data_IF_238490672174
#
_entry.id   IF_238490672174
#
_cell.length_a   1.000
_cell.length_b   1.000
_cell.length_c   1.000
_cell.angle_alpha   90.00
_cell.angle_beta   90.00
_cell.angle_gamma   90.00
#
_symmetry.space_group_name_H-M   'P 1'
#
loop_
_entity.id
_entity.type
_entity.pdbx_description
1 polymer ?
#
# COMPACT_ATOMS: atom_id res chain seq x y z
N UNK A 1 10.36 -20.15 -11.71
CA UNK A 1 10.61 -19.88 -10.33
C UNK A 1 10.48 -18.74 -10.04
N UNK A 2 9.70 -18.01 -11.47
CA UNK A 2 8.96 -16.16 -10.85
C UNK A 2 7.95 -16.43 -10.57
N UNK A 3 6.86 -17.37 -10.92
CA UNK A 3 4.84 -17.28 -9.97
C UNK A 3 5.86 -17.63 -8.30
N UNK A 4 6.22 -17.93 -7.83
CA UNK A 4 6.26 -18.84 -6.42
C UNK A 4 6.78 -16.94 -5.88
N UNK A 5 7.53 -16.52 -5.99
CA UNK A 5 7.70 -15.32 -5.51
C UNK A 5 6.70 -14.11 -4.96
N UNK A 6 5.86 -13.61 -6.36
CA UNK A 6 4.90 -12.84 -6.74
C UNK A 6 3.74 -13.55 -5.60
N UNK A 7 3.44 -14.77 -5.87
CA UNK A 7 2.40 -15.50 -4.97
C UNK A 7 2.57 -15.25 -3.63
N UNK A 8 3.94 -15.63 -3.35
CA UNK A 8 3.87 -15.06 -2.11
C UNK A 8 4.61 -13.63 -1.60
N UNK A 9 4.44 -12.36 -2.29
CA UNK A 9 4.56 -11.18 -1.35
C UNK A 9 3.23 -10.63 -1.62
N UNK A 10 2.66 -11.59 -2.91
CA UNK A 10 0.71 -10.88 -2.70
C UNK A 10 0.51 -11.30 -1.42
N UNK A 11 0.43 -12.67 -1.09
CA UNK A 11 -0.51 -13.53 0.37
C UNK A 11 0.55 -12.40 1.58
N UNK A 12 1.39 -12.07 1.45
CA UNK A 12 2.06 -11.36 2.63
C UNK A 12 1.35 -9.87 2.52
N UNK A 13 1.59 -9.06 1.77
CA UNK A 13 0.39 -8.27 1.87
C UNK A 13 -0.71 -8.25 1.96
N UNK A 14 -1.83 -9.16 1.34
CA UNK A 14 -2.85 -9.56 1.66
C UNK A 14 -3.37 -10.15 3.27
N UNK A 15 -2.17 -10.27 4.03
CA UNK A 15 -2.49 -11.29 4.99
C UNK A 15 -1.84 -10.62 6.54
N UNK A 16 -1.43 -9.53 5.61
CA UNK A 16 -0.12 -8.49 6.69
C UNK A 16 -0.86 -7.89 8.02
N UNK A 17 -2.30 -7.72 7.67
CA UNK A 17 -3.03 -7.05 8.78
C UNK A 17 -3.56 -8.30 9.28
N UNK A 18 -3.46 -9.36 9.40
CA UNK A 18 -3.68 -10.35 10.15
C UNK A 18 -3.36 -10.67 11.27
N UNK A 19 -1.88 -10.59 11.00
CA UNK A 19 -1.13 -10.91 11.92
C UNK A 19 -0.69 -9.30 12.62
N UNK A 20 -0.82 -8.28 12.14
CA UNK A 20 0.10 -6.83 12.74
C UNK A 20 -1.13 -5.93 12.63
N UNK A 21 -1.44 -5.43 13.80
CA UNK A 21 -2.29 -4.14 13.53
C UNK A 21 -2.08 -3.14 12.91
N UNK A 22 -2.32 -2.49 11.67
CA UNK A 22 -1.95 -1.37 11.26
C UNK A 22 -3.21 -0.26 11.62
N UNK A 23 -2.85 -0.18 12.80
CA UNK A 23 -3.41 1.43 13.17
C UNK A 23 -2.23 2.21 13.44
N UNK A 24 -3.07 2.93 12.22
CA UNK A 24 -2.02 4.75 12.49
C UNK A 24 -3.01 4.93 13.58
N UNK A 25 -2.04 5.22 14.24
CA UNK A 25 -2.08 5.93 15.41
C UNK A 25 -2.95 7.86 14.97
N UNK A 26 -4.15 7.77 15.27
CA UNK A 26 -5.17 8.01 14.69
C UNK A 26 -5.53 8.19 12.99
N UNK A 27 -6.43 7.40 12.74
CA UNK A 27 -7.61 7.95 12.13
C UNK A 27 -7.83 9.37 12.48
N UNK A 28 -7.00 10.27 12.09
CA UNK A 28 -7.68 11.18 11.64
C UNK A 28 -8.88 11.09 11.12
N UNK A 29 -10.06 11.68 11.70
CA UNK A 29 -11.17 12.45 11.85
C UNK A 29 -11.56 13.13 10.78
N UNK A 30 -11.09 12.77 9.55
CA UNK A 30 -11.50 13.41 8.19
C UNK A 30 -12.78 13.40 8.29
N UNK A 31 -13.41 14.72 8.47
CA UNK A 31 -14.96 14.56 8.45
C UNK A 31 -15.11 14.62 7.10
N UNK A 32 -16.63 14.13 6.28
CA UNK A 32 -16.22 14.20 4.98
C UNK A 32 -16.26 16.09 4.74
N UNK A 33 -16.82 16.68 5.50
CA UNK A 33 -16.74 18.27 5.30
C UNK A 33 -15.09 18.46 4.37
N UNK A 34 -14.47 18.27 5.35
CA UNK A 34 -12.89 18.07 5.37
C UNK A 34 -12.11 17.86 4.07
N UNK A 35 -12.72 16.79 3.63
CA UNK A 35 -12.31 15.72 1.92
C UNK A 35 -12.29 17.18 0.79
N UNK A 36 -13.12 18.05 1.11
CA UNK A 36 -13.21 18.94 0.00
C UNK A 36 -12.37 20.56 -0.18
N UNK A 37 -11.80 20.29 1.53
CA UNK A 37 -11.30 21.97 1.52
C UNK A 37 -10.16 22.26 1.17
N UNK A 38 -9.65 22.23 -0.10
CA UNK A 38 -8.67 22.64 -0.30
C UNK A 38 -7.04 23.62 0.32
N UNK A 39 -7.91 24.01 0.99
CA UNK A 39 -7.09 25.32 2.47
C UNK A 39 -6.47 24.35 3.39
N UNK A 40 -7.24 23.31 3.39
CA UNK A 40 -6.62 22.76 4.91
C UNK A 40 -5.71 21.78 4.86
N UNK A 41 -4.43 21.74 5.16
CA UNK A 41 -2.78 20.96 4.54
C UNK A 41 -3.04 20.27 5.68
N UNK A 42 -3.61 19.20 4.98
CA UNK A 42 -3.61 17.44 5.29
C UNK A 42 -2.14 17.15 5.17
N UNK A 43 -1.39 17.53 6.07
CA UNK A 43 0.34 16.71 5.81
C UNK A 43 0.49 15.56 6.60
N UNK A 44 -0.57 14.58 6.14
CA UNK A 44 0.18 13.47 5.60
C UNK A 44 0.86 13.20 4.57
N UNK A 45 1.48 13.66 4.09
CA UNK A 45 2.56 13.14 2.68
C UNK A 45 2.53 11.35 2.81
N UNK A 46 2.62 10.83 1.51
CA UNK A 46 2.83 9.74 1.11
C UNK A 46 4.10 9.01 2.36
N UNK A 47 5.10 9.76 2.58
CA UNK A 47 6.21 9.46 3.25
C UNK A 47 5.77 9.13 4.55
N UNK A 48 4.95 10.35 5.40
CA UNK A 48 4.10 10.19 6.55
C UNK A 48 4.00 8.55 6.89
N UNK A 49 3.02 9.04 6.18
CA UNK A 49 2.36 7.41 5.97
C UNK A 49 3.00 5.96 6.15
N UNK A 50 4.17 5.90 5.35
CA UNK A 50 4.74 5.09 5.16
C UNK A 50 6.03 4.98 6.30
N UNK A 51 6.43 6.27 6.59
CA UNK A 51 7.23 6.30 7.80
C UNK A 51 6.33 5.45 8.90
N UNK A 52 5.08 6.15 9.25
CA UNK A 52 4.69 5.30 10.23
C UNK A 52 4.33 3.60 10.44
N UNK A 53 3.89 3.06 9.03
CA UNK A 53 3.58 1.68 9.10
C UNK A 53 5.23 0.91 9.20
N UNK A 54 6.34 1.60 8.71
CA UNK A 54 7.72 1.24 8.67
C UNK A 54 8.26 1.37 10.00
N UNK A 55 7.73 2.18 11.23
CA UNK A 55 8.03 2.66 12.63
C UNK A 55 7.16 0.99 13.07
N UNK A 56 5.63 1.13 13.03
CA UNK A 56 4.66 0.20 13.98
C UNK A 56 5.32 -1.35 12.93
N UNK A 57 5.53 -1.66 11.76
CA UNK A 57 5.80 -3.08 11.31
C UNK A 57 7.56 -3.54 11.90
N UNK A 58 7.08 -4.60 12.89
CA UNK A 58 8.15 -5.34 13.52
C UNK A 58 9.43 -5.85 12.27
N UNK A 59 9.05 -6.04 11.19
CA UNK A 59 10.29 -6.61 10.12
C UNK A 59 10.81 -5.74 9.25
N UNK A 60 11.72 -6.00 9.22
CA UNK A 60 13.14 -5.05 8.14
C UNK A 60 12.46 -5.36 6.67
N UNK A 61 11.61 -6.69 6.66
CA UNK A 61 11.23 -6.65 5.09
C UNK A 61 10.00 -5.88 4.91
N UNK A 62 9.10 -5.44 5.65
CA UNK A 62 8.44 -4.44 5.02
C UNK A 62 8.47 -3.10 5.07
N UNK A 63 9.67 -2.92 5.93
CA UNK A 63 10.33 -1.21 5.44
C UNK A 63 11.06 -1.33 4.18
N UNK A 64 11.61 -2.79 3.56
CA UNK A 64 12.27 -2.53 2.73
C UNK A 64 11.39 -2.75 1.35
N UNK A 65 9.90 -3.23 1.88
CA UNK A 65 8.88 -3.77 1.18
C UNK A 65 8.58 -1.98 0.76
N UNK A 66 7.68 -1.11 1.71
CA UNK A 66 7.57 -0.11 1.58
C UNK A 66 8.45 1.09 0.77
N UNK A 67 9.77 0.93 0.85
CA UNK A 67 11.15 1.97 -0.18
C UNK A 67 10.89 1.43 -1.10
N UNK A 68 10.43 -0.13 -1.75
CA UNK A 68 10.63 -0.15 -3.35
C UNK A 68 8.83 0.26 -3.91
N UNK A 69 7.82 0.25 -2.64
CA UNK A 69 6.47 0.39 -3.60
C UNK A 69 6.91 2.34 -3.61
N UNK A 70 7.09 3.05 -2.70
CA UNK A 70 7.59 4.37 -3.69
C UNK A 70 8.58 4.46 -4.49
N UNK A 71 10.12 4.14 -4.02
CA UNK A 71 10.54 3.93 -5.73
C UNK A 71 10.29 4.04 -6.66
N UNK A 72 9.31 2.49 -7.06
CA UNK A 72 8.72 1.99 -8.28
C UNK A 72 7.17 2.27 -8.61
N UNK A 73 6.50 2.07 -7.14
CA UNK A 73 5.00 2.94 -7.51
C UNK A 73 4.53 3.89 -7.74
N UNK A 74 3.28 3.99 -8.59
CA UNK A 74 2.93 5.33 -9.00
C UNK A 74 2.45 5.90 -7.73
N UNK A 75 2.03 7.03 -7.52
CA UNK A 75 1.38 7.55 -6.45
C UNK A 75 0.30 6.64 -6.67
N UNK A 76 -0.75 6.51 -6.77
CA UNK A 76 -2.12 5.43 -7.18
C UNK A 76 -2.06 4.07 -7.25
N UNK A 77 -0.77 3.39 -7.37
CA UNK A 77 -0.45 2.22 -6.76
C UNK A 77 0.20 1.93 -5.49
N UNK A 78 0.88 2.84 -4.88
CA UNK A 78 1.10 3.36 -3.50
C UNK A 78 -0.20 3.48 -2.62
N UNK A 79 -0.84 4.16 -2.83
CA UNK A 79 -2.27 4.25 -2.68
C UNK A 79 -2.61 2.59 -2.63
N UNK A 80 -2.94 2.04 -3.47
CA UNK A 80 -3.75 0.83 -3.31
C UNK A 80 -3.14 -0.23 -2.82
N UNK A 81 -1.12 -0.26 -2.63
CA UNK A 81 -0.99 -1.22 -2.18
C UNK A 81 -1.34 -0.47 -0.04
N UNK A 82 -0.87 -0.14 -0.02
CA UNK A 82 -1.77 0.80 1.55
C UNK A 82 -2.77 0.55 1.42
N UNK A 83 -4.10 0.48 0.73
CA UNK A 83 -5.29 0.01 1.18
C UNK A 83 -4.94 -1.28 1.52
N UNK A 84 -4.45 -2.26 0.55
CA UNK A 84 -4.41 -3.68 0.32
C UNK A 84 -3.93 -4.59 1.65
N UNK A 85 -2.52 -3.37 1.88
CA UNK A 85 -2.00 -3.61 3.84
C UNK A 85 -2.98 -3.70 4.46
N UNK A 86 -3.79 -2.90 4.99
CA UNK A 86 -4.75 -2.88 5.57
C UNK A 86 -5.64 -3.57 5.82
N UNK A 87 -5.29 -4.30 5.26
CA UNK A 87 -6.71 -5.55 4.98
C UNK A 87 -8.21 -5.05 3.90
N UNK A 88 -7.96 -4.09 3.23
CA UNK A 88 -9.13 -3.10 2.32
C UNK A 88 -9.18 -4.28 1.29
N UNK A 89 -10.20 -5.20 0.86
CA UNK A 89 -10.39 -5.49 -0.30
C UNK A 89 -10.81 -5.36 -1.23
N UNK A 90 -10.49 -5.64 -2.39
CA UNK A 90 -10.26 -5.46 -3.75
C UNK A 90 -11.50 -4.86 -4.37
N UNK A 91 -12.86 -5.22 -3.53
CA UNK A 91 -14.01 -4.14 -3.67
C UNK A 91 -14.12 -3.50 -3.22
N UNK A 92 -13.95 -3.20 -1.99
CA UNK A 92 -13.34 -2.03 -1.15
C UNK A 92 -12.63 -0.75 -1.58
N UNK A 93 -11.44 -1.31 -2.00
CA UNK A 93 -10.15 -0.24 -2.79
C UNK A 93 -11.08 0.26 -4.00
N UNK A 94 -11.30 -0.62 -4.64
CA UNK A 94 -12.13 -0.26 -6.18
C UNK A 94 -13.09 0.72 -5.74
N UNK A 95 -14.42 1.23 -4.81
CA UNK A 95 -15.22 1.77 -4.43
C UNK A 95 -14.33 3.18 -4.07
N UNK A 96 -13.33 2.49 -3.18
CA UNK A 96 -12.63 3.66 -2.74
C UNK A 96 -11.81 4.88 -3.71
N UNK A 97 -11.40 4.40 -4.75
CA UNK A 97 -10.89 4.77 -5.57
C UNK A 97 -11.56 5.26 -7.24
N UNK A 98 -13.65 4.57 -7.14
CA UNK A 98 -14.13 4.69 -8.39
C UNK A 98 -13.73 3.61 -9.41
N UNK A 99 -12.91 2.81 -9.60
CA UNK A 99 -12.56 1.99 -9.99
C UNK A 99 -12.80 0.74 -10.41
N UNK A 100 -13.23 -0.09 -11.48
CA UNK A 100 -13.34 -1.33 -11.75
C UNK A 100 -12.86 -2.54 -10.82
N UNK A 101 -13.07 -3.18 -10.37
CA UNK A 101 -11.92 -4.26 -9.68
C UNK A 101 -10.92 -4.96 -10.25
N UNK A 102 -11.36 -4.74 -11.54
CA UNK A 102 -10.45 -5.53 -12.30
C UNK A 102 -9.12 -4.63 -12.51
N UNK A 103 -9.53 -3.55 -12.24
CA UNK A 103 -8.60 -2.47 -12.75
C UNK A 103 -7.13 -2.39 -11.78
N UNK A 104 -8.25 -2.39 -10.31
CA UNK A 104 -7.69 -2.72 -8.80
C UNK A 104 -6.43 -3.61 -9.08
N UNK A 105 -6.62 -5.07 -8.84
CA UNK A 105 -6.04 -6.28 -9.71
C UNK A 105 -5.12 -5.86 -10.29
N UNK A 106 -5.05 -5.57 -11.72
CA UNK A 106 -4.12 -5.15 -12.86
C UNK A 106 -3.00 -3.85 -12.19
N UNK A 107 -3.67 -3.01 -11.54
CA UNK A 107 -2.39 -2.14 -10.84
C UNK A 107 -1.51 -2.84 -9.76
N UNK A 108 -2.39 -3.47 -9.07
CA UNK A 108 -1.73 -4.24 -7.80
C UNK A 108 -0.60 -5.31 -8.49
N UNK A 109 -0.81 -6.03 -9.51
CA UNK A 109 -0.24 -6.66 -9.54
C UNK A 109 0.93 -6.42 -10.78
N UNK A 110 0.50 -5.01 -11.49
CA UNK A 110 1.65 -4.20 -12.08
C UNK A 110 3.06 -3.71 -11.08
N UNK A 111 1.99 -3.23 -9.87
CA UNK A 111 3.00 -2.79 -8.84
C UNK A 111 4.25 -3.80 -8.48
N UNK A 112 3.30 -5.22 -8.26
CA UNK A 112 4.57 -6.06 -7.72
C UNK A 112 5.51 -6.74 -8.99
N UNK A 113 4.99 -7.03 -9.87
CA UNK A 113 5.72 -7.35 -11.11
C UNK A 113 6.94 -6.04 -11.05
N UNK A 114 6.14 -5.06 -10.78
CA UNK A 114 8.00 -3.81 -10.92
C UNK A 114 9.10 -4.24 -9.83
N UNK A 115 8.23 -4.58 -8.20
CA UNK A 115 9.03 -5.06 -7.36
C UNK A 115 9.70 -5.97 -7.50
N UNK A 116 9.46 -7.21 -7.91
CA UNK A 116 10.39 -8.14 -8.56
C UNK A 116 11.09 -7.96 -9.81
N UNK A 117 10.75 -7.50 -10.62
CA UNK A 117 11.60 -6.83 -11.33
C UNK A 117 12.74 -6.35 -11.14
N UNK A 118 12.65 -5.00 -10.24
CA UNK A 118 14.04 -4.32 -9.28
C UNK A 118 14.51 -5.24 -8.34
N UNK A 119 13.87 -6.21 -7.28
CA UNK A 119 14.33 -7.51 -6.40
C UNK A 119 15.63 -8.18 -6.82
N UNK A 120 15.28 -8.43 -8.75
CA UNK A 120 16.67 -9.56 -9.01
C UNK A 120 17.55 -8.70 -9.26
N UNK A 121 17.84 -7.15 -9.53
CA UNK A 121 19.27 -6.24 -9.63
C UNK A 121 19.92 -6.30 -7.94
N UNK A 122 19.91 -7.35 -7.61
CA UNK A 122 20.73 -6.90 -6.67
C UNK A 122 21.24 -7.96 -6.12
N UNK A 123 21.94 -9.09 -6.91
CA UNK A 123 22.67 -9.88 -6.23
C UNK A 123 24.20 -10.07 -7.50
#
# INVERSE_FOLDING_TARGET
MKQSNRAQLRNFILEYHKTHSLTLEKDLELDDDMFFDINTPVEVDMSTAMTQISLTGDSVYLNTLLEKVDQYGTLKEQYIFLCLLRGYGINRTAEIFNLDPRNIRYKFDKLLDKILKHSNSAI
#
